data_IF_069436008083
#
_entry.id   IF_069436008083
#
_cell.length_a   1.000
_cell.length_b   1.000
_cell.length_c   1.000
_cell.angle_alpha   90.00
_cell.angle_beta   90.00
_cell.angle_gamma   90.00
#
_symmetry.space_group_name_H-M   'P 1'
#
loop_
_entity.id
_entity.type
_entity.pdbx_description
1 polymer ?
#
# COMPACT_ATOMS: atom_id res chain seq x y z
N UNK A 1 8.69 18.24 1.94
CA UNK A 1 7.80 17.25 2.67
C UNK A 1 6.88 17.26 1.83
N UNK A 2 6.19 15.76 1.53
CA UNK A 2 4.84 15.38 1.36
C UNK A 2 3.90 14.99 2.70
N UNK A 3 2.72 15.79 2.47
CA UNK A 3 1.89 15.36 3.71
C UNK A 3 1.10 14.35 3.05
N UNK A 4 0.75 13.24 3.65
CA UNK A 4 -0.15 12.61 3.48
C UNK A 4 -1.29 12.11 4.10
N UNK A 5 -2.35 12.24 3.23
CA UNK A 5 -4.18 12.29 4.01
C UNK A 5 -4.30 11.22 4.83
N UNK A 6 -5.21 11.60 5.82
CA UNK A 6 -5.49 10.32 6.52
C UNK A 6 -6.06 9.47 6.10
N UNK A 7 -6.57 8.86 5.12
CA UNK A 7 -6.57 7.40 4.29
C UNK A 7 -5.18 7.23 3.85
N UNK A 8 -3.75 8.04 3.45
CA UNK A 8 -2.89 7.81 2.89
C UNK A 8 -1.93 6.92 4.11
N UNK A 9 -2.26 7.63 5.29
CA UNK A 9 -1.33 7.60 6.59
C UNK A 9 -2.04 6.00 7.15
N UNK A 10 -2.98 5.70 7.23
CA UNK A 10 -3.44 4.47 7.74
C UNK A 10 -3.46 3.74 6.44
N UNK A 11 -3.60 3.79 5.56
CA UNK A 11 -2.91 2.44 3.89
C UNK A 11 -1.57 2.46 4.70
N UNK A 12 -0.33 3.30 4.67
CA UNK A 12 0.81 3.29 4.83
C UNK A 12 1.14 2.51 5.99
N UNK A 13 0.55 2.84 7.10
CA UNK A 13 0.47 2.15 8.62
C UNK A 13 0.26 0.81 8.42
N UNK A 14 -0.59 0.02 8.16
CA UNK A 14 -1.43 -1.10 7.81
C UNK A 14 -0.57 -1.85 7.09
N UNK A 15 0.21 -1.47 5.68
CA UNK A 15 0.84 -2.17 4.94
C UNK A 15 2.12 -2.44 5.89
N UNK A 16 2.69 -1.34 6.80
CA UNK A 16 3.80 -1.49 7.14
C UNK A 16 3.75 -2.36 8.54
N UNK A 17 2.52 -2.82 9.18
CA UNK A 17 2.71 -3.41 9.60
C UNK A 17 1.92 -4.99 9.62
N UNK A 18 1.49 -5.06 8.30
CA UNK A 18 1.64 -6.14 7.42
C UNK A 18 2.35 -6.72 6.76
N UNK A 19 2.57 -7.69 6.44
CA UNK A 19 4.25 -8.67 5.89
C UNK A 19 3.90 -8.55 4.34
N UNK A 20 3.31 -7.66 3.80
CA UNK A 20 3.18 -7.88 2.56
C UNK A 20 5.00 -8.00 1.72
N UNK A 21 6.35 -8.45 2.06
CA UNK A 21 6.80 -8.49 1.74
C UNK A 21 7.20 -9.97 1.45
N UNK A 22 6.58 -10.83 2.63
CA UNK A 22 6.48 -12.16 2.28
C UNK A 22 5.04 -12.58 1.95
N UNK A 23 4.21 -11.80 2.32
CA UNK A 23 2.61 -12.41 1.96
C UNK A 23 2.11 -11.42 0.65
N UNK A 24 1.64 -12.19 -0.51
CA UNK A 24 1.22 -11.53 -1.47
C UNK A 24 0.24 -10.46 -1.66
N UNK A 25 0.49 -8.87 -1.97
CA UNK A 25 -0.31 -8.03 -2.08
C UNK A 25 -1.92 -8.28 -2.47
N UNK A 26 -3.05 -8.06 -1.88
CA UNK A 26 -3.93 -8.17 -2.66
C UNK A 26 -5.15 -6.84 -2.37
N UNK A 27 -5.34 -6.27 -2.93
CA UNK A 27 -6.31 -5.10 -3.24
C UNK A 27 -7.67 -5.10 -2.82
N UNK A 28 -8.19 -6.27 -3.49
CA UNK A 28 -9.52 -6.35 -2.54
C UNK A 28 -9.65 -6.70 -0.70
N UNK A 29 -8.29 -7.32 -0.35
CA UNK A 29 -8.30 -7.29 0.70
C UNK A 29 -8.12 -5.79 1.41
N UNK A 30 -7.04 -5.22 0.74
CA UNK A 30 -7.31 -3.89 1.66
C UNK A 30 -8.25 -3.19 1.18
N UNK A 31 -9.09 -3.07 0.05
CA UNK A 31 -10.56 -2.19 -0.13
C UNK A 31 -11.83 -3.07 0.93
N UNK A 32 -11.84 -4.23 1.21
CA UNK A 32 -12.61 -4.29 2.81
C UNK A 32 -11.82 -4.23 3.69
N UNK A 33 -10.68 -4.28 4.12
CA UNK A 33 -10.08 -3.61 5.28
C UNK A 33 -10.51 -1.89 5.49
N UNK A 34 -10.13 -1.72 4.88
CA UNK A 34 -10.95 0.04 4.49
C UNK A 34 -11.85 0.59 4.42
N UNK A 35 -13.23 -0.67 4.09
CA UNK A 35 -14.52 -0.02 3.83
C UNK A 35 -14.39 0.38 2.60
N UNK A 36 -13.68 0.32 1.69
CA UNK A 36 -13.49 1.24 0.74
C UNK A 36 -13.69 0.69 -1.08
N UNK A 37 -13.16 0.89 -2.30
CA UNK A 37 -13.38 0.41 -3.34
C UNK A 37 -11.63 0.50 -3.74
N UNK A 38 -11.50 -1.08 -4.41
CA UNK A 38 -10.17 -1.42 -5.09
C UNK A 38 -9.72 -0.05 -5.87
N UNK A 39 -9.90 0.59 -6.08
CA UNK A 39 -10.09 1.59 -6.95
C UNK A 39 -9.31 2.86 -6.33
N UNK A 40 -10.07 3.38 -4.71
CA UNK A 40 -9.26 3.88 -3.84
C UNK A 40 -8.33 3.82 -3.31
N UNK A 41 -8.22 2.34 -3.44
CA UNK A 41 -6.32 1.51 -3.02
C UNK A 41 -5.83 2.12 -3.59
N UNK A 42 -6.08 1.56 -4.67
CA UNK A 42 -5.13 1.50 -6.38
C UNK A 42 -4.62 3.40 -6.07
N UNK A 43 -5.32 4.42 -6.00
CA UNK A 43 -5.04 5.88 -5.99
C UNK A 43 -4.13 5.99 -4.68
N UNK A 44 -4.51 5.25 -3.66
CA UNK A 44 -3.89 5.44 -2.64
C UNK A 44 -2.48 5.18 -2.18
N UNK A 45 -2.34 3.89 -2.96
CA UNK A 45 -0.84 3.44 -3.27
C UNK A 45 -0.03 3.95 -3.57
N UNK A 46 -0.62 4.35 -5.33
CA UNK A 46 0.11 5.12 -6.21
C UNK A 46 0.81 6.69 -5.76
N UNK A 47 -0.48 7.50 -4.52
CA UNK A 47 -0.10 8.42 -3.81
C UNK A 47 1.35 7.94 -2.94
N UNK A 48 1.64 7.27 -2.32
CA UNK A 48 2.12 6.76 -1.60
C UNK A 48 3.52 6.73 -2.10
N UNK A 49 3.69 5.92 -3.75
CA UNK A 49 4.92 5.77 -4.42
C UNK A 49 5.17 7.03 -5.19
N UNK A 50 4.60 7.89 -4.64
CA UNK A 50 4.91 9.20 -5.21
C UNK A 50 5.43 10.48 -3.73
N UNK A 51 4.54 10.15 -2.90
CA UNK A 51 4.91 11.00 -1.56
C UNK A 51 6.04 10.21 -0.95
N UNK A 52 5.84 9.31 -0.97
CA UNK A 52 7.03 8.19 -0.19
C UNK A 52 7.91 7.46 -0.61
N UNK A 53 8.41 7.69 -1.95
CA UNK A 53 9.14 6.65 -2.90
C UNK A 53 10.22 5.74 -1.81
N UNK A 54 10.98 6.65 -0.94
CA UNK A 54 12.03 5.93 -0.42
C UNK A 54 11.25 5.12 0.86
N UNK A 55 10.74 5.06 1.11
CA UNK A 55 9.96 4.47 2.43
C UNK A 55 8.71 3.16 1.94
N UNK A 56 8.41 3.22 0.37
CA UNK A 56 7.38 2.03 -0.05
C UNK A 56 8.34 1.78 -1.56
N UNK A 57 7.81 0.20 -1.71
CA UNK A 57 8.57 -0.18 -2.69
C UNK A 57 7.65 -1.49 -3.22
N UNK A 58 7.52 -1.73 -4.42
CA UNK A 58 6.36 -2.50 -5.04
C UNK A 58 7.37 -3.14 -6.46
N UNK A 59 7.67 -4.50 -6.29
CA UNK A 59 7.54 -5.41 -6.88
C UNK A 59 7.06 -6.30 -7.21
N UNK A 60 7.56 -7.72 -8.28
CA UNK A 60 7.06 -8.69 -8.07
C UNK A 60 7.89 -9.61 -8.30
N UNK A 61 7.21 -10.68 -8.27
CA UNK A 61 8.42 -11.87 -7.35
C UNK A 61 7.53 -13.20 -7.80
N UNK A 62 7.87 -13.90 -8.76
CA UNK A 62 7.12 -15.37 -9.13
C UNK A 62 5.88 -15.03 -9.55
N UNK A 63 5.46 -13.70 -9.95
CA UNK A 63 4.61 -13.60 -10.74
C UNK A 63 3.07 -13.08 -9.87
N UNK A 64 3.81 -12.59 -8.48
CA UNK A 64 2.79 -12.04 -7.28
C UNK A 64 2.97 -11.08 -7.27
N UNK A 65 2.22 -9.78 -6.90
CA UNK A 65 3.07 -8.94 -6.28
C UNK A 65 3.33 -8.55 -4.96
N UNK A 66 4.16 -7.68 -4.30
CA UNK A 66 4.32 -7.44 -3.19
C UNK A 66 5.00 -6.40 -2.54
N UNK A 67 4.59 -5.87 -2.06
CA UNK A 67 4.85 -4.22 -1.09
C UNK A 67 5.80 -4.24 0.17
N UNK A 68 6.88 -3.82 0.43
CA UNK A 68 7.55 -3.10 1.43
C UNK A 68 7.22 -1.74 2.06
N UNK A 69 7.17 -1.66 3.38
CA UNK A 69 7.31 -0.30 3.24
C UNK A 69 7.71 -0.23 5.11
N UNK A 70 8.28 0.76 5.09
CA UNK A 70 9.28 1.21 5.94
C UNK A 70 9.22 2.24 7.19
#
# INVERSE_FOLDING_TARGET
MYELTEFELRLFEWIRQSDFESVAWSTKKAARSFKCTENEIYEGVASLTKKVPTRIQIYYEDGKLHIAAE
#
